data_IF_914701018003
#
_entry.id   IF_914701018003
#
_cell.length_a   1.000
_cell.length_b   1.000
_cell.length_c   1.000
_cell.angle_alpha   90.00
_cell.angle_beta   90.00
_cell.angle_gamma   90.00
#
_symmetry.space_group_name_H-M   'P 1'
#
loop_
_entity.id
_entity.type
_entity.pdbx_description
1 polymer ?
#
# COMPACT_ATOMS: atom_id res chain seq x y z
N UNK A 1 5.65 -6.91 -15.89
CA UNK A 1 5.65 -5.70 -15.44
C UNK A 1 4.06 -5.73 -15.14
N UNK A 2 2.80 -5.32 -14.07
CA UNK A 2 1.90 -4.91 -14.08
C UNK A 2 1.44 -3.70 -13.70
N UNK A 3 0.56 -3.30 -14.20
CA UNK A 3 -0.05 -1.67 -14.17
C UNK A 3 -1.71 -1.82 -13.62
N UNK A 4 -1.76 -1.53 -12.45
CA UNK A 4 -3.36 -1.13 -12.32
C UNK A 4 -3.48 0.44 -12.00
N UNK A 5 -4.46 0.47 -12.13
CA UNK A 5 -4.73 2.37 -12.26
C UNK A 5 -6.54 2.03 -11.48
N UNK A 6 -6.39 3.08 -10.59
CA UNK A 6 -7.90 3.38 -9.97
C UNK A 6 -7.63 4.35 -9.77
N UNK A 7 -9.33 4.84 -9.60
CA UNK A 7 -10.00 6.00 -9.78
C UNK A 7 -10.76 6.71 -8.37
N UNK A 8 -10.89 5.99 -7.44
CA UNK A 8 -11.15 6.03 -6.00
C UNK A 8 -10.55 5.57 -5.10
N UNK A 9 -10.68 6.05 -3.79
CA UNK A 9 -10.39 5.42 -2.30
C UNK A 9 -10.48 3.69 -2.32
N UNK A 10 -12.00 3.94 -2.39
CA UNK A 10 -12.58 2.41 -2.48
C UNK A 10 -11.96 1.45 -3.46
N UNK A 11 -11.16 1.36 -3.95
CA UNK A 11 -10.91 0.66 -4.80
C UNK A 11 -9.40 0.42 -4.07
N UNK A 12 -8.64 0.44 -3.20
CA UNK A 12 -7.51 0.57 -2.24
C UNK A 12 -7.43 -0.76 -1.83
N UNK A 13 -8.81 -1.82 -1.12
CA UNK A 13 -8.24 -2.94 -0.66
C UNK A 13 -8.45 -3.60 -1.95
N UNK A 14 -8.62 -3.46 -3.30
CA UNK A 14 -8.46 -4.38 -4.40
C UNK A 14 -7.79 -4.26 -4.66
N UNK A 15 -6.81 -3.36 -4.98
CA UNK A 15 -5.06 -2.87 -5.21
C UNK A 15 -4.48 -3.98 -4.34
N UNK A 16 -5.04 -3.26 -3.39
CA UNK A 16 -3.79 -4.09 -1.94
C UNK A 16 -3.64 -5.82 -2.09
N UNK A 17 -4.69 -6.50 -2.09
CA UNK A 17 -4.82 -7.90 -2.59
C UNK A 17 -4.04 -8.29 -3.97
N UNK A 18 -4.37 -7.37 -4.94
CA UNK A 18 -3.46 -7.53 -5.91
C UNK A 18 -2.29 -7.57 -6.44
N UNK A 19 -1.75 -6.26 -4.92
CA UNK A 19 -0.07 -6.04 -4.81
C UNK A 19 0.52 -7.01 -4.45
N UNK A 20 0.13 -8.11 -2.82
CA UNK A 20 0.55 -9.25 -2.37
C UNK A 20 0.21 -10.17 -2.99
N UNK A 21 -0.55 -10.54 -4.00
CA UNK A 21 -0.83 -11.84 -4.47
C UNK A 21 0.18 -11.33 -5.77
N UNK A 22 1.22 -10.08 -6.32
CA UNK A 22 1.89 -9.79 -7.11
C UNK A 22 3.01 -10.08 -6.36
N UNK A 23 3.74 -9.80 -5.17
CA UNK A 23 4.52 -9.97 -4.70
C UNK A 23 5.18 -11.27 -4.28
N UNK A 24 4.28 -11.97 -4.06
CA UNK A 24 4.43 -13.53 -3.61
C UNK A 24 5.37 -13.40 -2.22
N UNK A 25 6.77 -14.13 -2.67
CA UNK A 25 7.33 -14.27 -1.16
C UNK A 25 8.12 -13.08 -0.96
N UNK A 26 8.33 -12.06 -1.90
CA UNK A 26 9.35 -10.35 -2.05
C UNK A 26 9.04 -10.16 -0.29
N UNK A 27 9.71 -9.69 0.26
CA UNK A 27 9.88 -9.49 1.60
C UNK A 27 10.07 -7.45 1.26
N UNK A 28 10.76 -7.43 0.13
CA UNK A 28 11.15 -6.43 0.41
C UNK A 28 10.61 -5.08 -0.68
N UNK A 29 10.03 -4.23 -0.18
CA UNK A 29 8.82 -3.32 -1.64
C UNK A 29 9.10 -2.07 -1.35
N UNK A 30 9.47 -1.41 -2.54
CA UNK A 30 10.02 0.04 -2.49
C UNK A 30 8.70 0.73 -3.51
N UNK A 31 8.24 2.11 -2.49
CA UNK A 31 6.98 2.72 -3.31
C UNK A 31 7.58 4.06 -3.58
N UNK A 32 7.97 4.39 -4.74
CA UNK A 32 8.10 5.46 -5.23
C UNK A 32 6.94 6.50 -6.18
N UNK A 33 7.26 7.81 -5.80
CA UNK A 33 5.91 9.18 -5.55
C UNK A 33 6.11 9.86 -5.07
N UNK A 34 5.80 11.04 -5.56
CA UNK A 34 5.69 12.52 -5.06
C UNK A 34 4.90 12.43 -3.96
N UNK A 35 4.83 13.61 -2.93
CA UNK A 35 4.08 13.83 -1.32
C UNK A 35 2.76 14.13 -1.96
N UNK A 36 1.78 13.52 -1.02
CA UNK A 36 0.46 13.45 -1.47
C UNK A 36 0.02 12.58 -2.95
N UNK A 37 0.90 11.54 -3.36
CA UNK A 37 0.90 10.68 -4.58
C UNK A 37 -0.09 9.00 -3.80
N UNK A 38 -0.24 9.56 -2.34
CA UNK A 38 -1.03 8.47 -1.95
C UNK A 38 -0.53 6.93 -1.14
N UNK A 39 1.00 7.38 -1.60
CA UNK A 39 1.56 5.85 -0.70
C UNK A 39 1.50 5.25 0.35
N UNK A 40 1.21 6.12 1.29
CA UNK A 40 0.92 5.88 2.92
C UNK A 40 -0.33 5.27 2.65
N UNK A 41 -1.45 5.76 2.01
CA UNK A 41 -2.90 5.17 1.83
C UNK A 41 -2.89 3.86 1.31
N UNK A 42 -1.73 4.00 0.55
CA UNK A 42 -1.80 2.08 -0.22
C UNK A 42 -1.08 1.41 0.62
N UNK A 43 -0.03 1.57 1.72
CA UNK A 43 0.85 0.93 2.99
C UNK A 43 -0.45 0.89 3.72
N UNK A 44 -1.41 1.24 3.75
CA UNK A 44 -2.22 1.20 5.06
C UNK A 44 -2.91 0.36 4.43
N UNK A 45 -4.02 0.41 3.51
CA UNK A 45 -4.58 -0.85 2.96
C UNK A 45 -3.85 -2.60 2.57
N UNK A 46 -2.63 -2.00 2.26
CA UNK A 46 -1.90 -3.38 2.50
C UNK A 46 -1.96 -4.12 3.77
N UNK A 47 -1.30 -3.47 4.85
CA UNK A 47 -1.56 -3.71 5.85
C UNK A 47 -2.76 -4.28 6.72
N UNK A 48 -3.75 -3.39 6.01
CA UNK A 48 -5.22 -3.83 7.05
C UNK A 48 -5.45 -5.43 5.94
N UNK A 49 -5.27 -5.82 4.83
CA UNK A 49 -5.23 -6.98 4.27
C UNK A 49 -4.29 -7.95 4.72
N UNK A 50 -3.11 -7.56 5.03
CA UNK A 50 -2.54 -8.59 5.63
C UNK A 50 -2.92 -9.02 7.31
N UNK A 51 -3.95 -7.96 7.62
CA UNK A 51 -4.69 -8.53 9.14
C UNK A 51 -3.88 -7.20 10.15
N UNK A 52 -2.91 -6.65 9.84
CA UNK A 52 -2.38 -5.48 10.67
C UNK A 52 -3.57 -4.94 11.41
N UNK A 53 -3.60 -4.56 12.90
CA UNK A 53 -4.57 -3.73 13.56
C UNK A 53 -4.32 -2.86 13.72
N UNK A 54 -2.70 -2.59 13.79
CA UNK A 54 -2.40 -1.11 14.94
C UNK A 54 -2.37 -0.29 13.63
N UNK A 55 -1.92 0.90 14.56
CA UNK A 55 -2.34 1.96 13.53
C UNK A 55 -0.95 3.01 12.83
N UNK A 56 -1.04 2.57 11.81
CA UNK A 56 0.04 2.48 10.94
C UNK A 56 -0.16 4.13 9.98
N UNK A 57 1.48 4.95 10.93
CA UNK A 57 2.05 6.10 10.30
C UNK A 57 2.84 6.42 9.69
N UNK A 58 3.09 7.56 8.72
CA UNK A 58 4.28 7.61 8.15
C UNK A 58 5.69 8.00 8.66
N UNK A 59 6.80 7.19 9.01
CA UNK A 59 7.98 7.64 9.44
C UNK A 59 8.67 8.92 9.24
N UNK A 60 8.16 9.64 8.40
CA UNK A 60 8.33 11.09 8.28
C UNK A 60 9.03 11.89 9.14
N UNK A 61 8.20 11.86 10.16
CA UNK A 61 8.12 12.71 11.05
C UNK A 61 8.19 11.47 12.72
N UNK A 62 8.30 10.38 12.48
CA UNK A 62 8.54 9.83 14.25
C UNK A 62 9.71 10.53 14.90
N UNK A 63 9.06 10.97 15.72
CA UNK A 63 9.60 11.22 17.11
C UNK A 63 9.70 10.19 17.71
#
# INVERSE_FOLDING_TARGET
MKTETISSLEQLPELARALIAFAGMERIWVFRGAMGAGKTSTIKAILAEMGVTDSVQSPTFAW
#
